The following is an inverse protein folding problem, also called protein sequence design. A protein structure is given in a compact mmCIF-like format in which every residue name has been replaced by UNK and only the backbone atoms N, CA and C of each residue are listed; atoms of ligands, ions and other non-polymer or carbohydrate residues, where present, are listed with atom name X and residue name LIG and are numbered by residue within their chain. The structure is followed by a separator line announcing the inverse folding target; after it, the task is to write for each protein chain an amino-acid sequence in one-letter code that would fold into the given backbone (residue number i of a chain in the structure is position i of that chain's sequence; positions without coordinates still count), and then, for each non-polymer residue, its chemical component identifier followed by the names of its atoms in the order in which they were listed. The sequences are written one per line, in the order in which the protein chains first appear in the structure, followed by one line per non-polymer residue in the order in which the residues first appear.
data_IF_119293746228
#
_entry.id   IF_119293746228
#
_cell.length_a   1.000
_cell.length_b   1.000
_cell.length_c   1.000
_cell.angle_alpha   90.00
_cell.angle_beta   90.00
_cell.angle_gamma   90.00
#
_symmetry.space_group_name_H-M   'P 1'
#
loop_
_entity.id
_entity.type
_entity.pdbx_description
1 polymer ?
#
# COMPACT_ATOMS: atom_id res chain seq x y z
N UNK A 1 6.52 -17.81 -32.46
CA UNK A 1 8.37 -17.81 -32.93
C UNK A 1 9.10 -16.56 -32.63
N UNK A 2 9.89 -16.90 -31.51
CA UNK A 2 10.73 -15.42 -30.65
C UNK A 2 10.94 -14.50 -32.03
N UNK A 3 11.23 -15.09 -32.96
CA UNK A 3 11.67 -13.24 -34.10
C UNK A 3 10.50 -12.84 -34.41
N UNK A 4 9.11 -13.57 -34.58
CA UNK A 4 7.52 -12.64 -34.95
C UNK A 4 7.32 -11.90 -33.25
N UNK A 5 7.67 -12.00 -32.11
CA UNK A 5 7.71 -11.40 -30.94
C UNK A 5 8.51 -10.35 -30.75
N UNK A 6 9.56 -10.55 -31.25
CA UNK A 6 10.58 -9.39 -30.88
C UNK A 6 10.46 -8.45 -32.09
N UNK A 7 10.40 -8.76 -33.77
CA UNK A 7 9.31 -7.64 -34.18
C UNK A 7 8.03 -6.99 -34.55
N UNK A 8 7.60 -8.18 -33.36
CA UNK A 8 6.09 -6.98 -33.00
C UNK A 8 6.75 -6.07 -31.82
N UNK A 9 7.73 -6.43 -31.07
CA UNK A 9 8.16 -5.35 -29.60
C UNK A 9 8.52 -4.18 -30.15
N UNK A 10 9.80 -4.33 -31.30
CA UNK A 10 9.82 -3.32 -31.89
C UNK A 10 8.86 -2.53 -32.47
N UNK A 11 8.00 -2.88 -33.21
CA UNK A 11 7.11 -1.76 -33.87
C UNK A 11 6.03 -1.33 -33.18
N UNK A 12 5.56 -1.73 -31.92
CA UNK A 12 5.04 -1.53 -30.93
C UNK A 12 5.95 -0.15 -29.96
N UNK A 13 7.72 -0.32 -29.82
CA UNK A 13 8.29 0.90 -29.42
C UNK A 13 8.47 1.91 -30.29
N UNK A 14 8.48 1.43 -31.50
CA UNK A 14 8.06 2.69 -32.94
C UNK A 14 7.19 3.44 -33.12
N UNK A 15 5.99 3.33 -32.46
CA UNK A 15 4.54 3.69 -32.38
C UNK A 15 4.34 4.65 -31.41
N UNK A 16 4.76 3.98 -30.38
CA UNK A 16 4.65 4.82 -29.05
C UNK A 16 5.77 6.05 -28.91
N UNK A 17 7.23 5.77 -29.78
CA UNK A 17 7.75 6.99 -30.34
C UNK A 17 7.51 8.01 -30.69
N UNK A 18 6.35 7.22 -32.09
CA UNK A 18 6.20 8.57 -32.91
C UNK A 18 4.79 9.18 -32.50
N UNK A 19 4.05 8.61 -31.30
CA UNK A 19 3.01 9.23 -30.55
C UNK A 19 3.67 9.73 -30.06
N UNK A 20 4.93 9.90 -29.35
CA UNK A 20 5.80 11.25 -28.55
C UNK A 20 6.32 12.21 -28.78
N UNK A 21 6.93 11.81 -30.25
CA UNK A 21 6.98 13.07 -31.08
C UNK A 21 6.10 13.91 -31.83
N UNK A 22 5.09 13.50 -31.93
CA UNK A 22 3.70 14.39 -32.19
C UNK A 22 3.28 15.00 -31.58
N UNK A 23 3.34 14.47 -29.99
CA UNK A 23 2.45 15.46 -28.78
C UNK A 23 3.93 17.17 -28.63
N UNK A 24 5.16 16.47 -28.70
CA UNK A 24 6.07 17.65 -29.36
C UNK A 24 6.19 18.53 -30.56
N UNK A 25 5.77 17.77 -31.14
CA UNK A 25 5.51 19.00 -32.84
C UNK A 25 4.70 19.62 -32.53
N UNK A 26 3.49 19.34 -31.75
CA UNK A 26 2.01 19.96 -32.23
C UNK A 26 2.30 21.27 -31.24
N UNK A 27 3.02 21.82 -30.45
CA UNK A 27 2.97 22.89 -29.47
C UNK A 27 3.30 23.94 -30.15
N UNK A 28 3.07 24.55 -31.36
CA UNK A 28 3.65 26.17 -31.73
C UNK A 28 2.05 26.97 -32.43
N UNK A 29 1.51 27.48 -31.24
CA UNK A 29 0.34 28.07 -30.98
C UNK A 29 0.61 29.46 -30.33
N UNK A 30 1.29 30.30 -30.75
CA UNK A 30 1.16 31.64 -29.98
C UNK A 30 -0.08 32.29 -29.18
N UNK A 31 0.75 32.28 -27.95
CA UNK A 31 -0.26 33.28 -27.04
C UNK A 31 0.72 34.08 -26.04
N UNK A 32 0.65 35.32 -26.22
CA UNK A 32 1.41 36.65 -25.89
C UNK A 32 1.13 36.40 -23.95
N UNK A 33 2.21 36.39 -23.81
CA UNK A 33 2.60 36.39 -22.16
C UNK A 33 2.19 38.17 -21.59
N UNK A 34 1.37 37.98 -20.11
CA UNK A 34 1.41 39.70 -19.58
C UNK A 34 2.49 38.89 -18.21
N UNK A 35 3.01 39.92 -18.56
CA UNK A 35 4.33 39.98 -17.35
C UNK A 35 3.54 40.66 -16.06
N UNK A 36 3.36 39.91 -15.20
CA UNK A 36 3.93 40.62 -14.11
C UNK A 36 3.36 39.98 -12.41
N UNK A 37 4.36 40.07 -11.30
CA UNK A 37 4.31 39.86 -9.88
C UNK A 37 4.63 38.38 -9.51
N UNK A 38 5.77 38.72 -9.10
CA UNK A 38 7.05 37.93 -8.48
C UNK A 38 5.86 37.58 -6.90
N UNK A 39 5.43 35.82 -7.13
CA UNK A 39 4.90 35.12 -5.64
C UNK A 39 5.76 33.98 -4.81
N UNK A 40 6.44 33.40 -3.86
CA UNK A 40 7.43 32.49 -3.91
C UNK A 40 6.44 31.66 -4.46
N UNK A 41 7.24 30.90 -4.57
CA UNK A 41 6.99 29.44 -5.46
C UNK A 41 7.12 28.35 -4.19
N UNK A 42 5.58 28.25 -3.82
CA UNK A 42 5.24 27.36 -3.30
C UNK A 42 5.76 25.75 -3.70
N UNK A 43 5.85 24.61 -2.87
CA UNK A 43 6.81 23.60 -2.92
C UNK A 43 5.70 22.61 -3.23
N UNK A 44 4.47 22.84 -3.81
CA UNK A 44 3.06 21.87 -3.99
C UNK A 44 3.36 21.56 -5.91
N UNK A 45 4.94 22.09 -6.41
CA UNK A 45 4.80 21.96 -7.92
C UNK A 45 5.11 20.66 -7.91
N UNK A 46 5.71 19.36 -7.07
CA UNK A 46 5.95 18.04 -6.93
C UNK A 46 4.75 16.85 -6.73
N UNK A 47 3.45 17.38 -6.29
CA UNK A 47 2.47 16.91 -5.90
C UNK A 47 1.63 16.57 -7.30
N UNK A 48 1.67 17.59 -8.30
CA UNK A 48 0.81 17.34 -9.29
C UNK A 48 0.63 16.26 -10.59
N UNK A 49 2.77 15.44 -10.44
CA UNK A 49 2.77 14.39 -11.25
C UNK A 49 2.10 13.07 -10.74
N UNK A 50 2.05 12.97 -9.72
CA UNK A 50 1.59 11.97 -8.59
C UNK A 50 0.10 12.10 -8.37
N UNK A 51 -0.77 10.61 -9.50
CA UNK A 51 -2.08 11.15 -9.27
C UNK A 51 -2.76 11.20 -7.79
N UNK A 52 -3.78 11.51 -8.17
CA UNK A 52 -5.26 11.66 -6.70
C UNK A 52 -4.44 10.12 -6.19
N UNK A 53 -4.03 10.56 -4.54
CA UNK A 53 -4.29 9.38 -3.49
C UNK A 53 -4.86 8.51 -3.68
N UNK A 54 -6.19 8.52 -3.75
CA UNK A 54 -6.86 7.38 -3.89
C UNK A 54 -7.08 6.18 -4.92
N UNK A 55 -6.54 7.06 -5.90
CA UNK A 55 -6.51 6.23 -7.74
C UNK A 55 -5.32 5.63 -7.23
N UNK A 56 -4.23 6.02 -6.81
CA UNK A 56 -2.86 4.99 -6.74
C UNK A 56 -3.72 3.84 -6.12
N UNK A 57 -4.30 3.93 -4.45
CA UNK A 57 -4.47 3.07 -3.45
C UNK A 57 -5.65 2.04 -3.86
N UNK A 58 -6.54 2.05 -4.31
CA UNK A 58 -7.57 1.71 -5.45
C UNK A 58 -7.03 0.68 -6.31
N UNK A 59 -6.02 1.33 -7.31
CA UNK A 59 -5.28 0.33 -8.40
C UNK A 59 -4.41 -0.59 -7.43
N UNK A 60 -3.75 -0.38 -6.06
CA UNK A 60 -3.14 -1.14 -5.54
C UNK A 60 -4.48 -2.39 -4.75
N UNK A 61 -5.21 -1.76 -4.40
CA UNK A 61 -6.28 -2.89 -4.07
C UNK A 61 -6.96 -4.10 -4.73
N UNK A 62 -6.85 -2.99 -6.11
CA UNK A 62 -7.50 -4.47 -7.17
C UNK A 62 -6.76 -5.14 -7.61
N UNK A 63 -5.63 -4.77 -7.40
CA UNK A 63 -4.62 -6.11 -7.85
C UNK A 63 -4.09 -6.74 -6.70
N UNK A 64 -4.54 -6.45 -5.54
CA UNK A 64 -4.24 -7.31 -4.55
C UNK A 64 -6.02 -8.14 -4.37
N UNK A 65 -6.80 -8.00 -4.80
CA UNK A 65 -8.19 -8.93 -4.85
C UNK A 65 -8.19 -9.74 -6.19
N UNK A 66 -7.24 -9.61 -7.11
CA UNK A 66 -7.03 -10.33 -8.25
C UNK A 66 -5.99 -11.33 -8.12
N UNK A 67 -5.39 -11.61 -7.08
CA UNK A 67 -4.41 -11.88 -6.02
C UNK A 67 -3.03 -11.64 -6.71
N UNK A 68 -2.97 -10.86 -6.96
CA UNK A 68 -1.70 -9.95 -7.83
C UNK A 68 -0.96 -9.28 -7.16
N UNK A 69 -0.18 -10.20 -5.85
CA UNK A 69 0.44 -9.84 -5.00
C UNK A 69 1.54 -9.21 -4.49
N UNK A 70 2.04 -9.42 -5.76
CA UNK A 70 3.68 -8.42 -6.52
C UNK A 70 3.35 -7.35 -6.50
N UNK A 71 2.43 -6.91 -7.50
CA UNK A 71 2.19 -5.95 -8.08
C UNK A 71 1.09 -5.09 -7.03
N UNK A 72 0.61 -5.44 -6.32
CA UNK A 72 -0.26 -4.49 -5.51
C UNK A 72 0.73 -4.33 -4.40
N UNK A 73 1.62 -5.05 -4.18
CA UNK A 73 2.88 -4.19 -3.10
C UNK A 73 3.70 -3.43 -3.69
N UNK A 74 3.95 -3.85 -5.01
CA UNK A 74 4.71 -2.10 -5.59
C UNK A 74 3.75 -1.05 -5.52
N UNK A 75 2.24 -1.35 -5.87
CA UNK A 75 1.40 -0.26 -5.89
C UNK A 75 1.14 0.59 -4.46
N UNK A 76 1.35 -0.31 -3.08
CA UNK A 76 1.42 -0.23 -1.72
C UNK A 76 2.58 0.51 -1.47
N UNK A 77 4.04 0.08 -1.69
CA UNK A 77 5.13 1.05 -1.69
C UNK A 77 5.37 1.86 -2.36
N UNK A 78 4.54 2.51 -3.26
CA UNK A 78 4.72 3.44 -4.04
C UNK A 78 3.41 4.57 -3.15
N UNK A 79 2.53 3.97 -3.27
CA UNK A 79 1.53 4.76 -2.59
C UNK A 79 2.34 5.50 -0.54
N UNK A 80 2.51 4.96 -0.34
CA UNK A 80 3.30 4.96 1.45
C UNK A 80 4.68 5.82 0.88
N UNK A 81 5.67 5.81 -0.26
CA UNK A 81 6.47 6.77 -0.31
C UNK A 81 5.96 7.68 -1.08
N UNK A 82 4.76 8.17 -1.53
CA UNK A 82 4.29 9.41 -2.08
C UNK A 82 3.20 10.11 -0.79
N UNK A 83 2.46 9.52 0.03
CA UNK A 83 1.63 9.71 0.59
C UNK A 83 1.55 9.09 1.94
N UNK A 84 2.88 9.03 2.92
CA UNK A 84 2.86 8.32 3.88
C UNK A 84 2.46 9.02 5.28
N UNK A 85 1.79 10.41 5.06
CA UNK A 85 0.60 10.60 6.13
C UNK A 85 -0.99 10.92 5.42
N UNK A 86 -1.47 10.71 4.38
CA UNK A 86 -2.60 10.33 3.78
C UNK A 86 -3.41 9.61 4.91
N UNK A 87 -4.24 9.70 5.03
CA UNK A 87 -5.96 8.85 5.69
C UNK A 87 -5.94 7.13 5.39
N UNK A 88 -5.64 7.25 4.03
CA UNK A 88 -5.00 5.66 3.58
C UNK A 88 -4.09 5.54 3.75
N UNK A 89 -3.34 5.81 4.83
CA UNK A 89 -1.26 5.25 4.25
C UNK A 89 -2.31 4.08 5.05
N UNK A 90 -2.05 3.87 6.73
CA UNK A 90 -2.50 2.88 7.53
C UNK A 90 -2.96 1.75 6.73
N UNK A 91 -3.90 1.98 6.13
CA UNK A 91 -4.83 0.72 5.52
C UNK A 91 -3.61 0.32 3.89
N UNK A 92 -3.07 1.27 3.45
CA UNK A 92 -1.91 0.74 2.56
C UNK A 92 -0.88 -0.06 2.93
N UNK A 93 -0.27 0.54 4.35
CA UNK A 93 0.65 -0.56 4.88
C UNK A 93 0.15 -1.56 5.51
N UNK A 94 -1.03 -1.53 6.02
CA UNK A 94 -2.00 -3.10 6.42
C UNK A 94 -1.99 -3.87 5.07
N UNK A 95 -2.75 -3.33 4.27
CA UNK A 95 -2.34 -4.27 2.54
C UNK A 95 -1.08 -4.78 1.92
N UNK A 96 0.02 -3.77 2.07
CA UNK A 96 1.20 -4.42 2.25
C UNK A 96 1.92 -5.30 3.11
N UNK A 97 1.26 -5.81 4.73
CA UNK A 97 1.17 -6.51 5.28
C UNK A 97 0.62 -7.88 4.25
N UNK A 98 -0.40 -7.82 4.52
CA UNK A 98 -1.19 -8.98 3.68
C UNK A 98 -0.81 -9.24 2.70
N UNK A 99 -0.13 -8.50 1.58
CA UNK A 99 0.70 -9.20 0.70
C UNK A 99 1.64 -10.03 1.07
N UNK A 100 1.91 -10.29 1.82
CA UNK A 100 3.05 -10.81 2.25
C UNK A 100 2.25 -12.10 3.23
N UNK A 101 1.28 -11.93 3.64
CA UNK A 101 0.44 -12.70 4.62
C UNK A 101 -0.07 -14.47 2.98
N UNK A 102 -0.49 -13.68 2.29
CA UNK A 102 -1.33 -14.21 1.23
C UNK A 102 0.00 -14.85 0.21
N UNK A 103 0.99 -14.59 0.58
CA UNK A 103 2.25 -14.91 -0.29
C UNK A 103 2.72 -16.48 0.62
N UNK A 104 2.25 -16.62 2.03
CA UNK A 104 3.00 -17.25 2.63
C UNK A 104 4.60 -17.02 3.12
N UNK A 105 4.71 -15.52 2.91
CA UNK A 105 5.91 -15.02 3.82
C UNK A 105 5.51 -14.43 5.04
N UNK A 106 5.40 -15.40 5.98
CA UNK A 106 4.95 -15.70 7.45
C UNK A 106 5.62 -14.17 8.08
N UNK A 107 7.19 -14.00 7.82
CA UNK A 107 8.02 -13.19 8.94
C UNK A 107 7.92 -12.05 8.37
N UNK A 108 7.89 -12.18 6.90
CA UNK A 108 7.95 -10.24 6.46
C UNK A 108 6.61 -9.99 6.61
N UNK A 109 5.14 -10.33 6.96
CA UNK A 109 3.81 -10.09 6.72
C UNK A 109 4.11 -9.64 8.55
N UNK A 110 4.19 -10.40 9.58
CA UNK A 110 4.71 -10.21 10.88
C UNK A 110 5.28 -8.63 11.01
N UNK A 111 6.50 -8.47 10.01
CA UNK A 111 7.35 -7.37 10.34
C UNK A 111 6.74 -5.98 9.98
N UNK A 112 5.86 -6.66 8.63
CA UNK A 112 4.97 -5.30 8.13
C UNK A 112 3.59 -5.19 8.79
N UNK A 113 3.13 -5.97 9.58
CA UNK A 113 1.77 -5.41 10.72
C UNK A 113 2.84 -4.77 12.11
N UNK A 114 3.87 -5.24 12.45
CA UNK A 114 4.58 -4.09 13.45
C UNK A 114 4.97 -2.77 12.67
N UNK A 115 5.05 -2.45 11.62
CA UNK A 115 4.98 -1.11 11.28
C UNK A 115 3.84 -0.44 10.96
N UNK A 116 2.60 -1.31 11.04
CA UNK A 116 1.19 -0.39 10.90
C UNK A 116 1.14 -0.09 12.53
N UNK A 117 1.89 -0.82 13.21
CA UNK A 117 1.73 -0.45 15.17
C UNK A 117 2.90 0.86 15.43
N UNK A 118 3.81 0.96 14.70
CA UNK A 118 5.17 2.09 14.79
C UNK A 118 4.81 3.09 14.17
N UNK A 119 4.18 3.07 12.93
CA UNK A 119 4.06 4.27 12.17
C UNK A 119 2.17 4.95 12.60
N UNK A 120 1.07 4.11 12.83
CA UNK A 120 -0.20 4.72 12.89
C UNK A 120 -0.50 3.70 13.82
N UNK A 121 -0.15 4.12 15.44
CA UNK A 121 -0.30 3.70 16.72
C UNK A 121 -1.84 4.17 16.89
N UNK A 122 -2.69 4.83 16.36
CA UNK A 122 -3.98 5.42 16.98
C UNK A 122 -5.07 4.86 15.85
N UNK A 123 -4.26 4.37 14.45
CA UNK A 123 -5.13 3.83 13.49
C UNK A 123 -6.20 2.60 13.98
N UNK A 124 -7.46 2.48 13.59
CA UNK A 124 -8.19 0.88 13.26
C UNK A 124 -7.00 0.20 12.94
N UNK A 125 -6.61 0.27 11.93
CA UNK A 125 -5.96 -1.00 11.39
C UNK A 125 -4.71 -1.57 12.49
N UNK A 126 -4.44 -0.63 13.46
CA UNK A 126 -3.12 -0.97 14.39
C UNK A 126 -3.75 -2.34 15.31
N UNK A 127 -4.90 -2.35 15.71
CA UNK A 127 -6.04 -3.71 16.34
C UNK A 127 -6.02 -4.16 15.55
N UNK A 128 -6.31 -4.28 14.08
CA UNK A 128 -6.48 -5.51 13.22
C UNK A 128 -5.04 -5.88 12.83
N UNK A 129 -3.85 -5.22 13.03
CA UNK A 129 -2.43 -5.87 12.84
C UNK A 129 -2.33 -6.77 13.47
N UNK A 130 -2.49 -6.34 15.24
CA UNK A 130 -1.90 -7.08 16.52
C UNK A 130 -2.80 -8.18 16.21
N UNK A 131 -4.10 -8.08 16.13
CA UNK A 131 -5.05 -9.39 15.91
C UNK A 131 -4.52 -10.45 14.70
N UNK A 132 -4.37 -9.76 13.45
CA UNK A 132 -3.56 -11.14 12.62
C UNK A 132 -2.21 -11.51 12.87
N UNK A 133 -1.86 -10.63 13.56
CA UNK A 133 0.04 -11.14 13.87
C UNK A 133 -0.22 -12.40 14.92
N UNK A 134 -1.10 -12.55 16.21
CA UNK A 134 -1.94 -13.32 16.86
C UNK A 134 -2.14 -14.53 16.42
N UNK A 135 -2.87 -14.20 15.13
CA UNK A 135 -3.49 -15.53 14.54
C UNK A 135 -2.41 -16.23 13.71
N UNK A 136 -1.23 -15.40 13.04
CA UNK A 136 -0.43 -15.70 12.48
C UNK A 136 0.65 -16.66 13.19
N UNK A 137 1.10 -16.20 14.67
CA UNK A 137 1.65 -17.15 15.43
C UNK A 137 0.88 -18.13 16.04
N UNK A 138 -0.41 -17.87 16.25
CA UNK A 138 -1.24 -19.61 16.74
C UNK A 138 -0.93 -20.45 15.68
N UNK A 139 -0.96 -19.99 14.59
CA UNK A 139 -0.90 -21.22 13.23
C UNK A 139 0.47 -21.50 13.50
N UNK A 140 1.83 -20.96 13.58
CA UNK A 140 2.78 -21.54 13.75
C UNK A 140 3.16 -22.12 15.29
N UNK A 141 2.13 -22.28 15.75
CA UNK A 141 2.26 -23.21 17.24
C UNK A 141 2.84 -22.03 18.52
N UNK A 142 2.63 -21.28 18.14
CA UNK A 142 3.92 -19.91 18.69
C UNK A 142 2.76 -19.61 20.23
N UNK A 143 2.17 -19.78 21.16
CA UNK A 143 1.23 -19.82 21.87
C UNK A 143 1.22 -18.59 22.61
N UNK A 144 2.55 -18.52 23.22
CA UNK A 144 2.51 -17.12 24.17
C UNK A 144 2.95 -16.15 23.61
N UNK A 145 3.64 -16.18 21.74
CA UNK A 145 3.46 -15.08 21.46
C UNK A 145 1.84 -14.30 20.93
N UNK A 146 1.35 -15.55 20.64
CA UNK A 146 -0.07 -15.15 19.99
C UNK A 146 -1.08 -14.94 21.41
N UNK A 147 -0.71 -15.53 22.51
CA UNK A 147 -1.55 -14.67 23.79
C UNK A 147 -0.95 -13.16 24.04
N UNK A 148 0.30 -12.74 23.88
CA UNK A 148 1.25 -11.80 24.15
C UNK A 148 0.01 -10.83 22.80
N UNK A 149 0.23 -10.57 21.87
CA UNK A 149 -0.71 -10.03 20.82
C UNK A 149 -2.24 -9.96 20.69
N UNK A 150 -3.08 -10.83 21.05
CA UNK A 150 -4.18 -10.53 21.72
C UNK A 150 -4.26 -10.05 23.20
N UNK A 151 -3.56 -9.89 23.61
CA UNK A 151 -3.87 -9.33 25.15
C UNK A 151 -3.14 -7.97 24.79
N UNK A 152 -2.53 -7.61 23.77
CA UNK A 152 -2.30 -6.36 23.24
C UNK A 152 -3.68 -5.33 22.86
N UNK A 153 -4.40 -6.23 21.93
CA UNK A 153 -5.83 -5.87 21.63
C UNK A 153 -6.59 -5.20 22.61
N UNK A 154 -7.12 -6.40 23.36
CA UNK A 154 -7.28 -6.09 24.27
C UNK A 154 -7.45 -5.10 25.32
N UNK A 155 -6.33 -4.97 25.72
CA UNK A 155 -6.06 -3.68 26.69
C UNK A 155 -5.29 -2.32 25.84
N UNK A 156 -4.99 -2.53 24.58
CA UNK A 156 -4.26 -1.04 24.03
C UNK A 156 -5.85 -0.50 23.34
N UNK A 157 -6.24 -1.38 22.70
CA UNK A 157 -7.66 -1.25 21.87
C UNK A 157 -8.96 -1.59 22.25
N UNK A 158 -9.66 -0.89 23.17
CA UNK A 158 -10.60 -1.68 23.99
C UNK A 158 -11.43 -1.66 22.94
N UNK A 159 -11.75 -0.41 22.34
CA UNK A 159 -13.25 0.24 21.91
C UNK A 159 -13.16 -0.53 20.19
N UNK A 160 -12.29 -1.73 19.43
CA UNK A 160 -11.82 -1.95 18.51
C UNK A 160 -12.59 -2.79 18.38
N UNK A 161 -13.01 -3.61 16.67
CA UNK A 161 -14.10 -4.56 16.35
C UNK A 161 -13.46 -5.61 16.67
N UNK A 162 -11.71 -5.86 16.91
CA UNK A 162 -11.31 -7.19 17.59
C UNK A 162 -11.23 -7.49 18.39
N UNK A 163 -11.48 -6.48 19.21
CA UNK A 163 -11.44 -6.74 20.59
C UNK A 163 -12.03 -7.80 21.54
N UNK A 164 -13.32 -8.46 20.92
CA UNK A 164 -13.94 -9.29 21.29
C UNK A 164 -13.81 -10.74 20.54
N UNK A 165 -12.86 -10.58 19.45
CA UNK A 165 -12.50 -11.60 18.65
C UNK A 165 -10.80 -11.69 19.67
N UNK A 166 -10.13 -11.20 20.18
CA UNK A 166 -9.32 -11.41 20.98
C UNK A 166 -9.28 -11.95 22.16
N UNK A 167 -10.38 -11.75 23.23
CA UNK A 167 -10.75 -12.49 23.94
C UNK A 167 -11.49 -13.58 24.04
N UNK A 168 -11.80 -14.06 23.13
CA UNK A 168 -12.04 -15.59 22.37
C UNK A 168 -11.03 -16.52 22.25
N UNK A 169 -10.25 -15.68 21.49
CA UNK A 169 -8.70 -16.56 21.38
C UNK A 169 -8.32 -16.92 22.69
N UNK A 170 -8.15 -15.80 23.63
CA UNK A 170 -7.10 -16.13 24.89
C UNK A 170 -8.04 -16.84 25.76
N UNK A 171 -9.46 -16.98 25.61
CA UNK A 171 -9.72 -17.82 26.62
C UNK A 171 -10.01 -19.30 26.11
N UNK A 172 -9.48 -19.69 24.95
CA UNK A 172 -9.60 -20.97 24.06
C UNK A 172 -7.87 -21.10 24.81
N UNK A 173 -7.11 -20.06 24.82
CA UNK A 173 -5.72 -20.69 24.78
C UNK A 173 -5.41 -21.25 26.74
N UNK A 174 -6.72 -20.89 27.48
CA UNK A 174 -6.47 -20.98 28.70
C UNK A 174 -6.67 -22.91 29.03
N UNK A 175 -7.41 -23.31 28.41
CA UNK A 175 -7.87 -24.75 28.07
C UNK A 175 -6.82 -25.78 27.57
#
# INVERSE_FOLDING_TARGET
DLNTALNQLLALTGETQRQLARLEAGGDGAMTVPEDTGGPVSADGQAQEAGEPGVLYDAAVRQFRRGSYETARAGFDEFLRLYPNDDLAPDAQYYRAETFAETDDVDAALTEYARVLELYPTSRRAATALYKSGQIELRRGNVDDARTYFDRVVQGYPDSDEVELARRELAQLQD
#
